data_IF_459183046785
#
_entry.id   IF_459183046785
#
_cell.length_a   1.000
_cell.length_b   1.000
_cell.length_c   1.000
_cell.angle_alpha   90.00
_cell.angle_beta   90.00
_cell.angle_gamma   90.00
#
_symmetry.space_group_name_H-M   'P 1'
#
loop_
_entity.id
_entity.type
_entity.pdbx_description
1 polymer ?
#
# COMPACT_ATOMS: atom_id res chain seq x y z
N UNK A 1 22.45 23.23 -10.15
CA UNK A 1 23.21 22.31 -8.88
C UNK A 1 21.59 22.09 -8.15
N UNK A 2 20.67 23.09 -7.49
CA UNK A 2 19.54 23.20 -6.99
C UNK A 2 18.73 22.16 -7.57
N UNK A 3 18.26 22.03 -8.79
CA UNK A 3 17.54 21.32 -9.81
C UNK A 3 17.73 19.82 -10.06
N UNK A 4 19.19 19.28 -9.34
CA UNK A 4 19.48 17.98 -9.56
C UNK A 4 19.33 17.55 -7.95
N UNK A 5 19.49 18.21 -7.14
CA UNK A 5 18.68 17.83 -5.60
C UNK A 5 17.55 17.62 -5.60
N UNK A 6 16.43 18.53 -6.52
CA UNK A 6 15.27 18.22 -6.28
C UNK A 6 14.78 16.69 -6.99
N UNK A 7 15.47 16.49 -8.27
CA UNK A 7 15.75 15.23 -8.98
C UNK A 7 15.55 13.65 -8.25
N UNK A 8 16.64 14.31 -7.31
CA UNK A 8 17.17 12.94 -6.71
C UNK A 8 16.29 12.83 -5.33
N UNK A 9 15.78 13.62 -4.84
CA UNK A 9 15.15 13.92 -3.58
C UNK A 9 12.92 12.88 -4.21
N UNK A 10 12.34 13.62 -5.24
CA UNK A 10 11.51 12.88 -5.61
C UNK A 10 12.12 11.32 -6.32
N UNK A 11 13.25 11.04 -6.64
CA UNK A 11 13.30 9.74 -7.27
C UNK A 11 13.36 8.91 -6.50
N UNK A 12 13.97 9.14 -4.78
CA UNK A 12 13.90 8.87 -4.07
C UNK A 12 12.63 9.09 -3.15
N UNK A 13 12.20 9.60 -2.90
CA UNK A 13 9.96 9.57 -2.57
C UNK A 13 9.85 8.18 -3.40
N UNK A 14 9.55 8.38 -4.72
CA UNK A 14 9.33 7.45 -5.80
C UNK A 14 9.36 5.77 -5.31
N UNK A 15 10.71 5.77 -5.24
CA UNK A 15 11.28 3.92 -4.62
C UNK A 15 10.65 4.02 -3.57
N UNK A 16 10.31 4.67 -2.11
CA UNK A 16 9.81 4.21 -0.89
C UNK A 16 8.94 4.07 -1.29
N UNK A 17 7.31 4.69 -1.98
CA UNK A 17 6.55 4.16 -1.97
C UNK A 17 6.05 2.82 -2.85
N UNK A 18 6.81 1.91 -4.12
CA UNK A 18 6.37 1.02 -4.49
C UNK A 18 6.44 -0.31 -3.96
N UNK A 19 7.65 -0.75 -2.75
CA UNK A 19 6.99 -1.88 -1.85
C UNK A 19 6.36 -1.94 -0.97
N UNK A 20 4.58 -2.91 -1.35
CA UNK A 20 3.78 -3.14 -0.81
C UNK A 20 4.29 -5.00 -0.95
N UNK A 21 4.28 -5.68 -0.46
CA UNK A 21 3.69 -7.14 -0.67
C UNK A 21 2.08 -6.98 -1.01
N UNK A 22 2.09 -7.83 -2.13
CA UNK A 22 0.39 -7.78 -2.53
C UNK A 22 -0.23 -8.99 -2.17
N UNK A 23 0.42 -10.14 -2.02
CA UNK A 23 0.23 -11.29 -1.59
C UNK A 23 -0.16 -11.71 0.05
N UNK A 24 0.16 -10.86 1.03
CA UNK A 24 0.04 -10.84 1.90
C UNK A 24 -0.62 -9.61 2.98
N UNK A 25 -1.18 -10.04 3.94
CA UNK A 25 -1.82 -8.94 4.67
C UNK A 25 -1.15 -8.22 5.64
N UNK A 26 -1.47 -6.44 5.41
CA UNK A 26 -0.09 -5.92 5.89
C UNK A 26 0.45 -5.74 7.70
N UNK A 27 -0.69 -6.14 8.18
CA UNK A 27 -1.08 -6.03 9.54
C UNK A 27 -0.22 -7.76 10.33
N UNK A 28 -0.75 -8.79 9.73
CA UNK A 28 -0.80 -9.95 10.25
C UNK A 28 0.37 -10.67 9.42
N UNK A 29 0.43 -10.05 8.01
CA UNK A 29 1.45 -10.95 7.55
C UNK A 29 0.87 -12.40 6.80
N UNK A 30 -0.16 -12.76 6.83
CA UNK A 30 -0.98 -13.98 6.61
C UNK A 30 -0.91 -13.79 4.96
N UNK A 31 -0.60 -14.78 4.57
CA UNK A 31 -0.79 -15.16 2.97
C UNK A 31 -2.68 -15.11 2.56
N UNK A 32 -2.74 -13.92 1.57
CA UNK A 32 -4.26 -14.05 1.07
C UNK A 32 -4.71 -15.39 0.26
N UNK A 33 -5.78 -15.48 0.38
CA UNK A 33 -6.34 -16.69 0.34
C UNK A 33 -7.78 -16.53 -0.80
N UNK A 34 -8.01 -17.80 -1.45
CA UNK A 34 -9.06 -17.89 -2.43
C UNK A 34 -10.56 -17.15 -2.24
N UNK A 35 -10.54 -17.93 -0.38
CA UNK A 35 -11.86 -17.90 0.16
C UNK A 35 -12.06 -16.25 0.95
N UNK A 36 -10.70 -15.51 1.17
CA UNK A 36 -10.89 -14.59 2.16
C UNK A 36 -12.14 -13.69 2.03
N UNK A 37 -12.89 -13.51 3.10
CA UNK A 37 -13.79 -12.53 2.88
C UNK A 37 -13.71 -11.55 2.47
N UNK A 38 -12.14 -10.49 2.27
CA UNK A 38 -12.47 -9.10 1.89
C UNK A 38 -12.39 -9.31 0.21
N UNK A 39 -12.32 -10.26 -0.31
CA UNK A 39 -12.64 -10.45 -2.17
C UNK A 39 -13.73 -9.63 -2.01
N UNK A 40 -15.40 -9.90 -1.30
CA UNK A 40 -16.35 -9.09 -1.59
C UNK A 40 -16.96 -8.33 -1.14
N UNK A 41 -15.20 -7.56 0.36
CA UNK A 41 -15.84 -5.96 0.72
C UNK A 41 -15.50 -5.40 -0.31
N UNK A 42 -16.40 -4.35 0.07
CA UNK A 42 -16.15 -2.64 -0.67
C UNK A 42 -15.69 -1.68 -0.08
N UNK A 43 -14.75 -1.09 -0.09
CA UNK A 43 -14.76 0.14 0.70
C UNK A 43 -15.51 0.65 1.01
N UNK A 44 -16.57 1.11 1.06
CA UNK A 44 -17.73 1.33 2.01
C UNK A 44 -18.21 0.52 3.06
N UNK A 45 -17.80 -0.46 3.04
CA UNK A 45 -18.12 -1.71 4.36
C UNK A 45 -17.69 -0.56 5.11
N UNK A 46 -16.44 -0.15 5.38
CA UNK A 46 -15.17 0.26 6.05
C UNK A 46 -15.57 1.31 6.78
N UNK A 47 -17.05 1.83 7.58
CA UNK A 47 -17.28 3.25 7.86
C UNK A 47 -16.56 3.40 8.93
N UNK A 48 -16.26 4.42 9.27
CA UNK A 48 -15.60 4.69 11.10
C UNK A 48 -17.06 4.59 11.93
N UNK A 49 -17.03 3.83 12.73
CA UNK A 49 -17.81 4.02 13.74
C UNK A 49 -17.50 5.30 14.46
N UNK A 50 -18.48 6.16 14.41
CA UNK A 50 -18.84 7.35 14.96
C UNK A 50 -19.81 7.41 16.30
#
# INVERSE_FOLDING_TARGET
MKNLIALALVGMLSAIAGCTDSHHYPVSGEECGPNDPVQTMDTSDCVPVV
#
